data_IF_930838620462
#
_entry.id   IF_930838620462
#
_cell.length_a   1.000
_cell.length_b   1.000
_cell.length_c   1.000
_cell.angle_alpha   90.00
_cell.angle_beta   90.00
_cell.angle_gamma   90.00
#
_symmetry.space_group_name_H-M   'P 1'
#
loop_
_entity.id
_entity.type
_entity.pdbx_description
1 polymer ?
#
# COMPACT_ATOMS: atom_id res chain seq x y z
N UNK A 1 27.38 15.37 -9.39
CA UNK A 1 28.14 14.38 -9.28
C UNK A 1 27.59 13.83 -7.83
N UNK A 2 26.51 13.08 -7.44
CA UNK A 2 26.17 11.71 -7.86
C UNK A 2 24.39 11.47 -8.03
N UNK A 3 23.67 11.21 -8.67
CA UNK A 3 22.60 10.53 -8.75
C UNK A 3 22.88 9.45 -8.18
N UNK A 4 22.31 8.88 -7.28
CA UNK A 4 22.47 7.90 -6.25
C UNK A 4 21.23 7.21 -7.07
N UNK A 5 21.10 6.47 -8.04
CA UNK A 5 20.34 5.19 -8.39
C UNK A 5 19.88 3.83 -7.84
N UNK A 6 19.91 3.92 -6.24
CA UNK A 6 19.54 3.31 -5.93
C UNK A 6 18.53 3.44 -4.63
N UNK A 7 17.05 3.65 -5.52
CA UNK A 7 16.01 3.75 -4.77
C UNK A 7 14.42 2.88 -5.26
N UNK A 8 14.55 2.34 -6.39
CA UNK A 8 13.17 1.60 -6.84
C UNK A 8 13.35 0.14 -6.66
N UNK A 9 14.82 -0.35 -6.64
CA UNK A 9 14.74 -1.83 -6.21
C UNK A 9 14.38 -2.77 -4.78
N UNK A 10 15.14 -1.74 -4.00
CA UNK A 10 14.46 -1.79 -2.32
C UNK A 10 13.30 -1.19 -2.20
N UNK A 11 12.59 -0.15 -2.77
CA UNK A 11 11.08 -0.31 -2.86
C UNK A 11 10.21 -1.14 -3.07
N UNK A 12 10.80 -1.54 -4.43
CA UNK A 12 9.55 -2.43 -4.62
C UNK A 12 9.65 -4.13 -4.16
N UNK A 13 11.21 -3.92 -3.77
CA UNK A 13 11.10 -5.82 -2.67
C UNK A 13 10.27 -4.98 -1.35
N UNK A 14 9.93 -4.31 -0.88
CA UNK A 14 9.54 -3.79 0.42
C UNK A 14 8.00 -3.99 0.36
N UNK A 15 7.70 -3.42 -1.12
CA UNK A 15 6.56 -3.41 -1.29
C UNK A 15 5.81 -4.93 -1.73
N UNK A 16 6.03 -5.84 -1.65
CA UNK A 16 6.29 -6.90 -2.23
C UNK A 16 6.20 -7.76 -0.48
N UNK A 17 7.31 -7.69 0.18
CA UNK A 17 7.09 -8.05 1.31
C UNK A 17 6.06 -7.69 2.05
N UNK A 18 5.62 -6.48 1.98
CA UNK A 18 4.19 -5.96 2.68
C UNK A 18 3.07 -6.72 2.44
N UNK A 19 3.17 -6.65 0.68
CA UNK A 19 2.06 -7.43 -0.01
C UNK A 19 1.51 -8.78 0.18
N UNK A 20 2.28 -9.68 0.74
CA UNK A 20 2.70 -10.74 1.24
C UNK A 20 2.49 -11.00 2.74
N UNK A 21 2.77 -10.31 4.08
CA UNK A 21 2.41 -9.58 5.17
C UNK A 21 1.10 -9.34 5.01
N UNK A 22 0.69 -8.39 4.38
CA UNK A 22 -0.62 -8.35 4.11
C UNK A 22 -1.66 -9.13 3.82
N UNK A 23 -1.31 -9.87 2.51
CA UNK A 23 -2.19 -11.49 2.38
C UNK A 23 -1.98 -12.56 3.43
N UNK A 24 -0.98 -12.84 4.22
CA UNK A 24 -1.07 -13.61 5.94
C UNK A 24 -2.06 -12.94 6.85
N UNK A 25 -1.94 -11.17 6.98
CA UNK A 25 -2.64 -11.02 8.67
C UNK A 25 -4.04 -11.14 8.07
N UNK A 26 -4.03 -10.35 6.77
CA UNK A 26 -5.83 -9.79 6.24
C UNK A 26 -6.52 -10.51 5.36
N UNK A 27 -6.65 -11.55 5.64
CA UNK A 27 -7.11 -12.63 4.22
C UNK A 27 -8.01 -12.41 3.77
N UNK A 28 -9.24 -11.42 4.10
CA UNK A 28 -10.46 -10.73 3.56
C UNK A 28 -10.15 -9.67 2.74
N UNK A 29 -8.41 -9.50 2.67
CA UNK A 29 -8.12 -8.08 1.56
C UNK A 29 -7.95 -8.85 0.60
N UNK A 30 -8.71 -8.15 -0.76
CA UNK A 30 -8.27 -8.53 -2.21
C UNK A 30 -7.32 -8.20 -2.88
N UNK A 31 -6.37 -8.59 -3.64
CA UNK A 31 -5.02 -8.45 -4.11
C UNK A 31 -4.82 -6.87 -4.94
N UNK A 32 -6.06 -6.09 -5.02
CA UNK A 32 -5.71 -4.91 -4.98
C UNK A 32 -5.74 -4.22 -3.83
N UNK A 33 -6.40 -4.33 -2.99
CA UNK A 33 -6.75 -3.96 -1.55
C UNK A 33 -5.37 -3.74 -1.10
N UNK A 34 -4.29 -5.30 -1.30
CA UNK A 34 -2.91 -5.16 -0.58
C UNK A 34 -2.19 -4.75 -1.42
N UNK A 35 -2.39 -4.38 -2.69
CA UNK A 35 -1.16 -3.52 -3.44
C UNK A 35 -1.22 -2.07 -3.21
N UNK A 36 -2.43 -1.85 -3.26
CA UNK A 36 -2.77 -0.22 -2.81
C UNK A 36 -2.19 0.05 -1.41
N UNK A 37 -2.63 -0.80 -0.49
CA UNK A 37 -2.17 -0.55 1.30
C UNK A 37 -0.62 -0.95 1.28
N UNK A 38 -0.05 -1.52 0.11
CA UNK A 38 1.46 -1.65 -0.10
C UNK A 38 2.54 -0.70 0.21
N UNK A 39 1.72 -0.21 -1.15
CA UNK A 39 2.47 1.13 -1.47
C UNK A 39 2.03 2.56 -0.72
N UNK A 40 0.85 2.57 0.30
CA UNK A 40 0.54 3.55 0.84
C UNK A 40 1.21 3.31 1.90
N UNK A 41 1.43 2.07 2.24
CA UNK A 41 2.90 1.97 3.92
C UNK A 41 4.13 2.54 3.35
N UNK A 42 4.96 2.52 2.21
CA UNK A 42 5.75 2.86 2.09
C UNK A 42 5.86 4.35 1.20
N UNK A 43 5.13 5.07 1.83
CA UNK A 43 4.89 6.65 1.80
C UNK A 43 4.04 7.12 0.32
N UNK A 44 3.78 6.21 -1.00
CA UNK A 44 3.25 6.27 -2.07
C UNK A 44 1.88 7.60 -2.07
N UNK A 45 2.40 9.07 -2.47
CA UNK A 45 0.75 9.31 -2.82
C UNK A 45 -0.48 8.79 -3.60
N UNK A 46 -2.04 9.13 -3.73
CA UNK A 46 -2.83 8.31 -4.07
C UNK A 46 -2.38 8.46 -5.69
N UNK A 47 -1.83 9.77 -6.63
CA UNK A 47 -1.27 9.86 -7.89
C UNK A 47 -0.60 8.49 -8.23
N UNK A 48 0.33 8.35 -7.49
CA UNK A 48 2.30 7.74 -7.60
C UNK A 48 1.46 6.78 -7.78
N UNK A 49 0.55 6.13 -6.75
CA UNK A 49 -0.14 4.74 -6.67
C UNK A 49 -1.26 4.11 -8.08
N UNK A 50 -1.44 5.20 -8.53
CA UNK A 50 -2.61 5.55 -9.82
C UNK A 50 -1.69 5.04 -10.55
N UNK A 51 -0.55 5.58 -11.27
CA UNK A 51 0.17 5.46 -12.14
C UNK A 51 0.86 4.44 -11.94
N UNK A 52 1.64 4.01 -11.03
CA UNK A 52 1.79 1.92 -10.49
C UNK A 52 1.25 1.20 -10.85
N UNK A 53 0.19 1.41 -10.43
CA UNK A 53 -0.87 0.51 -10.96
C UNK A 53 -1.51 0.27 -11.52
N UNK A 54 -1.96 1.00 -12.92
CA UNK A 54 -2.42 1.50 -13.75
C UNK A 54 -3.98 1.48 -13.79
N UNK A 55 -4.02 2.36 -12.70
CA UNK A 55 -5.22 2.93 -11.98
C UNK A 55 -6.28 4.06 -12.08
N UNK A 56 -7.40 4.58 -11.84
CA UNK A 56 -7.61 5.70 -11.61
C UNK A 56 -7.23 6.17 -10.51
N UNK A 57 -6.58 7.20 -9.77
CA UNK A 57 -6.84 7.73 -7.93
C UNK A 57 -7.80 7.65 -7.57
N UNK A 58 -9.32 8.34 -8.49
CA UNK A 58 -10.24 7.70 -7.78
C UNK A 58 -10.54 5.87 -7.30
N UNK A 59 -9.96 5.02 -8.21
CA UNK A 59 -10.03 3.47 -7.57
C UNK A 59 -8.81 3.29 -6.46
N UNK A 60 -7.89 4.10 -6.55
CA UNK A 60 -7.14 4.07 -5.54
C UNK A 60 -7.72 4.52 -4.32
N UNK A 61 -8.11 5.50 -4.22
CA UNK A 61 -9.38 6.34 -3.19
C UNK A 61 -10.06 5.12 -2.48
N UNK A 62 -10.75 4.70 -3.64
CA UNK A 62 -11.82 3.59 -3.19
C UNK A 62 -11.50 2.13 -2.67
N UNK A 63 -10.50 1.72 -3.16
CA UNK A 63 -9.51 0.80 -2.53
C UNK A 63 -9.03 0.70 -0.64
N UNK A 64 -8.35 1.90 -0.52
CA UNK A 64 -7.83 2.62 0.68
C UNK A 64 -9.33 2.30 1.75
N UNK A 65 -10.50 2.78 1.55
CA UNK A 65 -11.45 2.92 2.00
C UNK A 65 -11.98 1.64 2.54
N UNK A 66 -12.25 0.57 0.99
CA UNK A 66 -12.93 -0.13 1.64
C UNK A 66 -11.31 -1.53 2.51
N UNK A 67 -10.43 -1.41 1.72
CA UNK A 67 -9.70 -1.83 3.22
C UNK A 67 -9.71 -1.24 4.90
N UNK A 68 -9.87 0.17 4.66
CA UNK A 68 -10.31 0.74 6.26
C UNK A 68 -11.68 -0.33 6.93
N UNK A 69 -12.26 0.16 5.81
CA UNK A 69 -13.79 -0.55 6.30
C UNK A 69 -13.84 -1.86 6.86
N UNK A 70 -12.89 -2.84 5.82
CA UNK A 70 -12.98 -4.48 6.38
C UNK A 70 -12.32 -4.46 7.63
N UNK A 71 -11.10 -3.39 8.28
CA UNK A 71 -10.18 -3.23 9.65
C UNK A 71 -10.99 -2.67 10.21
N UNK A 72 -11.99 -2.19 10.20
CA UNK A 72 -12.52 -1.34 11.26
C UNK A 72 -11.79 -0.18 11.57
N UNK A 73 -10.09 -0.47 10.83
CA UNK A 73 -9.27 1.26 11.22
C UNK A 73 -9.99 2.42 10.74
N UNK A 74 -10.95 3.18 11.84
CA UNK A 74 -10.91 4.62 11.26
C UNK A 74 -10.03 5.39 10.39
N UNK A 75 -9.30 5.14 11.02
CA UNK A 75 -8.11 6.54 10.48
C UNK A 75 -6.76 5.55 10.19
N UNK A 76 -6.23 6.25 9.61
CA UNK A 76 -4.44 5.66 8.65
C UNK A 76 -3.62 6.19 9.72
N UNK A 77 -3.87 6.79 10.75
CA UNK A 77 -2.70 6.75 11.80
C UNK A 77 -3.09 5.80 12.62
N UNK A 78 -3.66 4.86 12.74
CA UNK A 78 -3.92 3.03 13.70
C UNK A 78 -2.84 2.19 12.67
N UNK A 79 -3.33 1.82 11.77
CA UNK A 79 -2.35 1.29 11.15
C UNK A 79 -0.73 0.76 11.05
N UNK A 80 -0.09 2.18 11.88
CA UNK A 80 1.09 2.33 12.03
C UNK A 80 1.73 1.33 13.45
N UNK A 81 0.69 1.49 13.82
CA UNK A 81 1.07 1.15 15.62
C UNK A 81 0.96 -0.29 15.72
N UNK A 82 -0.03 -1.49 15.30
CA UNK A 82 -0.22 -2.68 15.50
C UNK A 82 0.79 -3.90 14.54
N UNK A 83 1.51 -2.81 14.23
CA UNK A 83 2.71 -3.87 12.93
C UNK A 83 4.28 -3.40 13.01
N UNK A 84 4.58 -3.01 14.58
CA UNK A 84 5.87 -3.05 15.01
C UNK A 84 5.71 -4.12 16.23
#
# INVERSE_FOLDING_TARGET
MASVAAPAFDARRAIEKIERRLGAIYVCLTDRERAVCARTMVGMTAEAIALDLGISMASVLTYRRRAYERYRVTHSNQFFLEMI
#
